data_IF_841437055945
#
_entry.id   IF_841437055945
#
_cell.length_a   1.000
_cell.length_b   1.000
_cell.length_c   1.000
_cell.angle_alpha   90.00
_cell.angle_beta   90.00
_cell.angle_gamma   90.00
#
_symmetry.space_group_name_H-M   'P 1'
#
loop_
_entity.id
_entity.type
_entity.pdbx_description
1 polymer ?
#
# COMPACT_ATOMS: atom_id res chain seq x y z
N UNK A 1 -8.68 -5.23 -24.68
CA UNK A 1 -8.60 -6.33 -23.15
C UNK A 1 -7.29 -6.02 -22.66
N UNK A 2 -6.82 -5.32 -21.89
CA UNK A 2 -5.54 -5.17 -21.23
C UNK A 2 -5.77 -6.86 -20.33
N UNK A 3 -4.88 -7.31 -21.14
CA UNK A 3 -4.25 -8.62 -19.81
C UNK A 3 -3.41 -7.92 -18.75
N UNK A 4 -3.81 -6.82 -17.89
CA UNK A 4 -3.25 -7.12 -17.12
C UNK A 4 -2.84 -8.10 -15.57
N UNK A 5 -1.33 -8.53 -16.25
CA UNK A 5 -1.15 -9.61 -15.27
C UNK A 5 -1.48 -9.59 -14.03
N UNK A 6 -2.11 -10.14 -13.36
CA UNK A 6 -2.32 -9.61 -12.11
C UNK A 6 -1.16 -10.30 -11.15
N UNK A 7 -0.91 -9.20 -10.27
CA UNK A 7 0.33 -9.43 -10.03
C UNK A 7 0.24 -9.41 -8.18
N UNK A 8 1.14 -10.52 -7.95
CA UNK A 8 0.90 -11.21 -6.57
C UNK A 8 0.03 -10.34 -5.63
N UNK A 9 0.30 -9.22 -5.31
CA UNK A 9 0.15 -8.02 -4.47
C UNK A 9 -1.61 -7.94 -4.66
N UNK A 10 -2.15 -8.14 -6.06
CA UNK A 10 -3.45 -8.10 -6.40
C UNK A 10 -4.29 -9.43 -5.83
N UNK A 11 -3.70 -10.70 -6.38
CA UNK A 11 -3.91 -11.72 -5.82
C UNK A 11 -4.52 -11.94 -4.70
N UNK A 12 -3.27 -11.88 -3.66
CA UNK A 12 -3.80 -11.70 -2.09
C UNK A 12 -4.65 -10.79 -1.62
N UNK A 13 -5.17 -9.88 -2.15
CA UNK A 13 -5.92 -8.88 -2.00
C UNK A 13 -7.12 -9.96 -2.19
N UNK A 14 -7.65 -10.20 -3.57
CA UNK A 14 -8.75 -11.22 -3.99
C UNK A 14 -8.75 -11.89 -3.53
N UNK A 15 -8.05 -12.50 -2.70
CA UNK A 15 -8.03 -14.00 -1.78
C UNK A 15 -8.48 -13.49 -0.80
N UNK A 16 -8.35 -12.76 0.19
CA UNK A 16 -8.85 -11.79 1.48
C UNK A 16 -10.10 -11.39 1.82
N UNK A 17 -10.85 -10.33 0.27
CA UNK A 17 -11.61 -9.93 0.44
C UNK A 17 -12.51 -11.08 0.43
N UNK A 18 -14.08 -10.20 0.47
CA UNK A 18 -15.37 -11.12 -0.04
C UNK A 18 -15.34 -10.94 -1.81
N UNK A 19 -16.12 -11.53 -2.61
CA UNK A 19 -15.89 -11.43 -3.90
C UNK A 19 -16.38 -9.98 -4.54
N UNK A 20 -15.36 -9.50 -5.42
CA UNK A 20 -16.05 -8.54 -6.02
C UNK A 20 -15.98 -6.86 -5.21
N UNK A 21 -15.71 -7.05 -4.08
CA UNK A 21 -15.69 -5.90 -2.78
C UNK A 21 -14.54 -4.88 -2.96
N UNK A 22 -13.41 -5.28 -3.44
CA UNK A 22 -12.22 -4.15 -3.82
C UNK A 22 -12.27 -3.67 -4.46
N UNK A 23 -12.00 -1.74 -4.14
CA UNK A 23 -12.09 -0.89 -4.83
C UNK A 23 -10.87 -0.24 -4.47
N UNK A 24 -9.83 0.01 -5.44
CA UNK A 24 -8.39 0.26 -5.29
C UNK A 24 -8.32 2.06 -5.14
N UNK A 25 -7.93 2.57 -4.41
CA UNK A 25 -7.56 4.01 -4.59
C UNK A 25 -6.21 4.37 -4.44
N UNK A 26 -5.75 5.25 -5.44
CA UNK A 26 -4.47 5.77 -6.07
C UNK A 26 -3.87 4.57 -6.88
N UNK A 27 -4.57 4.09 -7.82
CA UNK A 27 -4.18 2.84 -8.55
C UNK A 27 -2.88 3.87 -9.57
N UNK A 28 -3.48 5.04 -10.06
CA UNK A 28 -2.37 5.64 -11.25
C UNK A 28 -1.22 6.37 -10.73
N UNK A 29 -1.14 6.36 -9.22
CA UNK A 29 -0.53 6.90 -8.52
C UNK A 29 1.02 6.21 -8.85
N UNK A 30 2.49 6.29 -9.31
CA UNK A 30 3.56 5.56 -9.44
C UNK A 30 4.83 6.37 -8.79
N UNK A 31 5.66 6.21 -8.83
CA UNK A 31 7.05 6.58 -7.96
C UNK A 31 7.25 7.54 -8.64
N UNK A 32 7.51 8.68 -7.55
CA UNK A 32 8.16 10.12 -8.10
C UNK A 32 9.41 9.84 -8.88
N UNK A 33 9.89 10.45 -10.35
CA UNK A 33 11.08 10.69 -10.56
C UNK A 33 11.71 11.45 -9.59
N UNK A 34 13.46 10.68 -9.43
CA UNK A 34 14.34 11.23 -8.99
C UNK A 34 15.48 11.67 -9.74
N UNK A 35 16.63 11.85 -9.08
CA UNK A 35 18.24 11.90 -9.93
C UNK A 35 18.77 10.93 -10.26
N UNK A 36 18.06 9.05 -9.77
CA UNK A 36 18.36 7.73 -9.98
C UNK A 36 17.19 7.55 -11.35
N UNK A 37 16.50 8.23 -11.79
CA UNK A 37 15.86 8.26 -13.53
C UNK A 37 14.90 7.27 -13.12
N UNK A 38 13.87 6.80 -12.08
CA UNK A 38 12.77 6.63 -12.19
C UNK A 38 11.46 6.82 -12.56
N UNK A 39 11.00 5.92 -14.01
CA UNK A 39 9.96 6.39 -14.75
C UNK A 39 8.84 5.43 -14.19
N UNK A 40 7.90 5.76 -15.02
CA UNK A 40 6.72 5.59 -14.36
C UNK A 40 6.14 4.22 -14.78
N UNK A 41 7.16 3.61 -15.95
CA UNK A 41 7.18 2.39 -16.78
C UNK A 41 7.37 1.31 -15.87
N UNK A 42 8.72 2.28 -14.98
CA UNK A 42 9.04 0.76 -14.16
C UNK A 42 8.33 0.63 -12.59
N UNK A 43 7.93 1.72 -12.14
CA UNK A 43 7.28 1.76 -11.19
C UNK A 43 5.72 1.84 -11.10
N UNK A 44 4.67 0.78 -11.30
CA UNK A 44 3.24 1.16 -11.85
C UNK A 44 2.89 1.18 -10.01
N UNK A 45 1.67 1.76 -9.83
CA UNK A 45 1.44 1.68 -8.74
C UNK A 45 2.55 1.99 -7.30
N UNK A 46 3.56 2.34 -7.56
CA UNK A 46 4.39 2.52 -6.56
C UNK A 46 4.82 1.46 -6.01
N UNK A 47 4.88 0.53 -5.87
CA UNK A 47 5.10 -0.83 -5.04
C UNK A 47 4.09 -1.00 -4.38
N UNK A 48 2.66 -0.66 -4.19
CA UNK A 48 2.03 -1.36 -3.26
C UNK A 48 0.50 -0.85 -4.14
N UNK A 49 -0.23 -1.49 -3.82
CA UNK A 49 -1.79 -1.75 -3.91
C UNK A 49 -2.65 -1.48 -2.24
N UNK A 50 -3.16 0.03 -2.11
CA UNK A 50 -4.30 0.36 -1.78
C UNK A 50 -5.43 0.47 -1.45
N UNK A 51 -6.55 -0.27 -0.92
CA UNK A 51 -8.19 0.42 -1.03
C UNK A 51 -8.91 -0.33 0.01
N UNK A 52 -9.96 -0.51 -0.05
CA UNK A 52 -10.52 -0.87 0.84
C UNK A 52 -11.87 -1.97 0.15
N UNK A 53 -12.39 -2.77 0.68
CA UNK A 53 -13.47 -4.05 0.26
C UNK A 53 -13.98 -4.34 1.68
N UNK A 54 -14.76 -5.58 1.89
CA UNK A 54 -15.54 -6.26 2.67
C UNK A 54 -15.12 -7.28 3.08
N UNK A 55 -15.15 -8.07 4.36
CA UNK A 55 -15.18 -9.59 5.16
C UNK A 55 -15.80 -9.56 5.72
N UNK A 56 -17.07 -10.73 5.28
CA UNK A 56 -18.58 -11.21 5.75
C UNK A 56 -19.36 -9.74 6.06
N UNK A 57 -19.21 -8.93 5.03
CA UNK A 57 -19.46 -7.40 5.01
C UNK A 57 -19.38 -6.47 5.61
N UNK A 58 -18.00 -6.67 6.69
CA UNK A 58 -17.71 -5.73 7.03
C UNK A 58 -16.57 -4.85 6.63
N UNK A 59 -16.81 -3.60 6.52
CA UNK A 59 -15.42 -3.02 5.57
C UNK A 59 -14.20 -2.90 6.24
N UNK A 60 -13.31 -3.50 5.78
CA UNK A 60 -11.93 -3.37 5.93
C UNK A 60 -11.04 -2.22 4.88
N UNK A 61 -9.99 -1.89 5.59
CA UNK A 61 -8.97 -1.02 4.45
C UNK A 61 -7.95 -2.07 4.55
N UNK A 62 -6.65 -2.44 2.90
CA UNK A 62 -5.83 -2.96 2.88
C UNK A 62 -5.01 -2.31 2.35
N UNK A 63 -4.24 -2.95 2.43
CA UNK A 63 -2.76 -2.51 1.56
C UNK A 63 -1.97 -4.14 1.54
N UNK A 64 -1.51 -3.81 0.06
CA UNK A 64 -0.51 -5.32 -0.46
C UNK A 64 0.68 -4.75 -1.15
N UNK A 65 1.62 -5.27 -0.33
CA UNK A 65 3.00 -4.72 -1.15
C UNK A 65 3.96 -5.30 -2.02
N UNK A 66 4.04 -4.32 -3.95
CA UNK A 66 4.10 -5.69 -4.66
C UNK A 66 5.99 -5.52 -4.76
N UNK A 67 6.22 -6.69 -4.38
CA UNK A 67 7.66 -7.38 -4.34
C UNK A 67 8.33 -7.19 -5.91
N UNK A 68 7.68 -7.26 -7.30
CA UNK A 68 7.99 -7.28 -8.30
C UNK A 68 8.57 -5.66 -8.95
N UNK A 69 8.15 -4.70 -8.09
CA UNK A 69 7.96 -3.19 -8.44
C UNK A 69 9.52 -2.87 -7.07
N UNK A 70 10.40 -2.61 -7.82
CA UNK A 70 11.97 -2.55 -6.82
C UNK A 70 11.89 -3.18 -5.89
N UNK A 71 11.70 -4.27 -5.53
CA UNK A 71 11.75 -5.55 -4.83
C UNK A 71 10.81 -5.27 -3.33
N UNK A 72 9.61 -4.60 -3.90
CA UNK A 72 9.06 -4.30 -2.56
C UNK A 72 9.24 -2.71 -2.19
N UNK A 73 10.50 -2.19 -2.24
CA UNK A 73 10.76 -1.11 -1.36
C UNK A 73 10.04 -0.05 -1.05
N UNK A 74 10.07 0.49 -0.17
CA UNK A 74 9.44 2.10 0.12
C UNK A 74 9.73 3.21 -0.35
N UNK A 75 9.30 3.93 -1.12
CA UNK A 75 9.32 5.08 -1.53
C UNK A 75 8.69 5.89 -1.38
N UNK A 76 8.65 7.48 -1.50
CA UNK A 76 7.69 8.46 -0.63
C UNK A 76 6.64 8.30 -1.38
N UNK A 77 5.63 8.27 -2.66
CA UNK A 77 4.74 7.84 -2.89
C UNK A 77 3.56 6.57 -2.10
N UNK A 78 4.80 5.34 -2.43
CA UNK A 78 4.53 4.28 -1.93
C UNK A 78 3.71 4.43 -0.11
N UNK A 79 4.48 5.40 0.64
CA UNK A 79 4.17 5.60 2.15
C UNK A 79 2.89 6.99 1.89
N UNK A 80 2.87 7.29 1.06
CA UNK A 80 1.83 8.28 0.96
C UNK A 80 0.37 7.71 0.77
N UNK A 81 0.36 6.56 0.32
CA UNK A 81 -1.05 5.50 -0.02
C UNK A 81 -0.90 5.24 1.01
N UNK A 82 -0.32 4.40 1.94
CA UNK A 82 -0.42 3.76 2.92
C UNK A 82 -1.12 4.83 4.00
N UNK A 83 -0.36 5.75 4.24
CA UNK A 83 -0.73 6.91 4.83
C UNK A 83 -1.99 7.28 5.07
N UNK A 84 -2.48 7.80 3.58
CA UNK A 84 -3.72 8.08 3.05
C UNK A 84 -4.97 7.04 3.82
N UNK A 85 -4.03 5.86 3.19
CA UNK A 85 -5.17 4.75 3.88
C UNK A 85 -5.58 4.24 5.34
N UNK A 86 -4.76 4.70 6.09
CA UNK A 86 -4.71 4.94 7.76
C UNK A 86 -5.75 6.32 8.25
N UNK A 87 -5.22 7.09 7.34
CA UNK A 87 -6.50 8.47 7.48
C UNK A 87 -7.65 8.16 7.38
N UNK A 88 -7.97 7.37 6.17
CA UNK A 88 -9.17 7.28 6.00
C UNK A 88 -10.14 6.08 7.07
N UNK A 89 -9.10 5.12 6.99
CA UNK A 89 -9.36 3.95 8.10
C UNK A 89 -10.13 4.48 9.61
N UNK A 90 -8.98 5.72 10.06
CA UNK A 90 -9.32 6.40 11.39
C UNK A 90 -10.74 6.99 11.65
N UNK A 91 -10.88 7.60 10.06
CA UNK A 91 -12.32 8.59 10.01
C UNK A 91 -13.61 7.84 10.27
N UNK A 92 -13.34 6.00 9.41
CA UNK A 92 -14.32 5.28 9.66
C UNK A 92 -14.38 4.46 10.42
N UNK A 93 -13.64 4.07 11.54
CA UNK A 93 -13.18 3.17 12.29
C UNK A 93 -12.77 1.93 11.74
N UNK A 94 -13.19 1.68 10.65
CA UNK A 94 -12.20 0.21 10.36
C UNK A 94 -10.88 -0.17 10.23
N UNK A 95 -11.24 -1.80 10.33
CA UNK A 95 -9.32 -2.47 10.47
C UNK A 95 -8.51 -2.05 9.45
N UNK A 96 -7.43 -1.69 9.57
CA UNK A 96 -6.74 -2.06 8.20
C UNK A 96 -5.71 -3.15 8.55
N UNK A 97 -5.69 -3.93 7.17
CA UNK A 97 -5.29 -5.23 7.05
C UNK A 97 -3.50 -4.51 6.16
N UNK A 98 -2.47 -5.43 6.65
CA UNK A 98 -0.94 -5.06 5.88
C UNK A 98 -0.90 -6.29 5.69
N UNK A 99 -0.60 -6.15 3.68
CA UNK A 99 0.28 -8.02 3.41
C UNK A 99 1.32 -7.08 2.65
N UNK A 100 2.38 -7.38 3.94
CA UNK A 100 3.70 -6.84 3.77
C UNK A 100 4.88 -7.81 2.87
N UNK A 101 5.77 -7.13 2.05
CA UNK A 101 6.12 -7.93 1.17
C UNK A 101 7.22 -6.91 0.84
N UNK A 102 8.15 -6.78 1.48
CA UNK A 102 9.19 -5.46 1.26
C UNK A 102 10.19 -5.93 2.03
N UNK A 103 11.48 -5.09 0.84
CA UNK A 103 12.66 -5.13 0.93
C UNK A 103 13.67 -3.87 2.01
N UNK A 104 12.48 -3.08 2.39
CA UNK A 104 13.18 -2.04 3.41
C UNK A 104 12.65 -0.38 2.80
N UNK A 105 13.95 0.17 2.57
CA UNK A 105 13.66 1.86 2.35
C UNK A 105 14.13 1.83 0.97
N UNK A 106 13.52 2.31 0.19
CA UNK A 106 13.85 2.72 -1.50
C UNK A 106 14.78 3.80 -1.18
N UNK A 107 16.18 3.03 -1.32
CA UNK A 107 17.64 3.39 -1.47
C UNK A 107 17.29 5.09 -2.66
N UNK A 108 17.05 4.78 -3.90
CA UNK A 108 17.33 5.88 -4.92
C UNK A 108 16.18 6.82 -4.56
N UNK A 109 15.39 7.16 -3.53
CA UNK A 109 14.89 8.14 -3.09
C UNK A 109 15.42 8.79 -1.62
N UNK A 110 16.43 8.16 -1.18
CA UNK A 110 17.22 8.68 -0.16
C UNK A 110 16.62 8.78 0.83
N UNK A 111 17.05 10.40 1.29
CA UNK A 111 16.25 10.78 3.14
C UNK A 111 14.93 11.14 2.54
N UNK A 112 14.15 11.18 1.30
CA UNK A 112 12.58 11.21 1.28
C UNK A 112 12.17 9.97 1.77
N UNK A 113 12.57 9.07 1.54
CA UNK A 113 12.43 7.45 1.63
C UNK A 113 12.41 7.26 3.36
N UNK A 114 13.45 7.76 4.05
CA UNK A 114 13.60 7.79 5.19
C UNK A 114 12.50 8.71 6.21
N UNK A 115 12.14 9.47 5.56
CA UNK A 115 10.74 10.38 6.17
C UNK A 115 9.61 9.80 5.64
N UNK A 116 9.11 8.89 4.91
CA UNK A 116 7.98 8.30 4.26
C UNK A 116 8.32 7.52 5.11
N UNK A 117 8.92 6.51 5.56
CA UNK A 117 9.13 5.46 6.42
C UNK A 117 8.20 5.92 7.65
N UNK A 118 9.07 7.07 8.20
CA UNK A 118 8.67 7.36 9.70
C UNK A 118 7.05 7.90 9.56
N UNK A 119 6.54 8.72 8.55
CA UNK A 119 4.78 8.76 8.54
C UNK A 119 4.34 7.26 8.57
N UNK A 120 4.47 6.60 8.19
CA UNK A 120 3.94 5.32 8.29
C UNK A 120 3.69 5.10 10.01
N UNK A 121 5.21 4.68 10.47
CA UNK A 121 4.91 4.66 11.91
C UNK A 121 3.76 5.73 12.45
N UNK A 122 3.94 6.73 12.34
CA UNK A 122 3.56 7.88 13.08
C UNK A 122 1.90 7.15 13.25
N UNK A 123 1.54 6.88 11.70
CA UNK A 123 0.10 6.34 11.51
C UNK A 123 -0.08 5.34 12.20
N UNK A 124 1.08 4.12 12.46
CA UNK A 124 0.45 2.80 13.12
C UNK A 124 0.36 3.48 14.48
N UNK A 125 1.27 4.18 14.76
CA UNK A 125 0.79 4.45 16.44
C UNK A 125 -0.22 5.25 16.99
N UNK A 126 -0.14 6.42 16.17
CA UNK A 126 -1.83 7.17 16.24
C UNK A 126 -3.17 6.09 15.85
N UNK A 127 -3.14 5.07 15.23
CA UNK A 127 -4.25 4.21 15.12
C UNK A 127 -4.10 2.84 16.29
N UNK A 128 -3.14 3.01 17.21
CA UNK A 128 -3.12 2.44 17.89
C UNK A 128 -4.23 2.42 18.90
N UNK A 129 -4.90 1.53 19.45
CA UNK A 129 -5.97 1.33 20.79
C UNK A 129 -7.59 2.06 19.25
N UNK A 130 -7.10 2.86 18.60
CA UNK A 130 -8.23 3.04 17.62
C UNK A 130 -9.18 2.65 16.52
N UNK A 131 -8.31 1.91 16.20
CA UNK A 131 -8.78 1.06 15.12
C UNK A 131 -7.85 -0.39 14.99
N UNK A 132 -8.72 -1.96 14.92
CA UNK A 132 -7.72 -3.06 14.79
C UNK A 132 -6.52 -2.76 13.64
N UNK A 133 -5.46 -2.98 14.11
CA UNK A 133 -4.52 -3.42 12.90
C UNK A 133 -3.89 -5.01 12.98
N UNK A 134 -3.92 -5.44 11.70
CA UNK A 134 -3.34 -6.61 11.24
C UNK A 134 -2.28 -6.78 9.90
N UNK A 135 -1.11 -7.26 10.54
CA UNK A 135 0.07 -7.55 9.39
C UNK A 135 0.00 -8.64 9.06
N UNK A 136 0.31 -9.25 8.22
CA UNK A 136 0.88 -10.64 7.36
C UNK A 136 2.18 -10.37 6.84
N UNK A 137 2.95 -10.79 6.80
CA UNK A 137 4.57 -11.32 6.29
C UNK A 137 4.29 -12.48 5.50
#
# INVERSE_FOLDING_TARGET
MSNTAQSAASTRIASLLDANSFVEIGGQITARSTDFNLSAKETPSDGVITGYGVIDDKLVYVYSQDASVLNGTVGEMHAKKITRLYDLAMKTGAPVIGLVDCAGIRLQEATDALEAFGQIYLKQTLASGVIPQITAI
#
